data_IF_890590353988
#
_entry.id   IF_890590353988
#
_cell.length_a   1.000
_cell.length_b   1.000
_cell.length_c   1.000
_cell.angle_alpha   90.00
_cell.angle_beta   90.00
_cell.angle_gamma   90.00
#
_symmetry.space_group_name_H-M   'P 1'
#
loop_
_entity.id
_entity.type
_entity.pdbx_description
1 polymer ?
#
# COMPACT_ATOMS: atom_id res chain seq x y z
N UNK A 1 -3.55 -40.80 -14.02
CA UNK A 1 -4.18 -41.48 -13.21
C UNK A 1 -3.81 -41.58 -11.77
N UNK A 2 -2.62 -41.37 -11.13
CA UNK A 2 -2.31 -41.45 -9.89
C UNK A 2 -2.57 -39.98 -8.49
N UNK A 3 -2.66 -38.64 -9.99
CA UNK A 3 -3.08 -37.51 -10.09
C UNK A 3 -4.34 -37.11 -9.55
N UNK A 4 -5.47 -38.04 -10.53
CA UNK A 4 -7.18 -37.83 -10.10
C UNK A 4 -7.14 -38.45 -9.17
N UNK A 5 -7.04 -39.69 -8.52
CA UNK A 5 -6.97 -40.38 -7.68
C UNK A 5 -6.77 -39.29 -6.33
N UNK A 6 -5.51 -39.10 -6.69
CA UNK A 6 -5.01 -38.37 -5.02
C UNK A 6 -5.97 -36.62 -5.03
N UNK A 7 -6.25 -36.09 -6.17
CA UNK A 7 -6.76 -34.69 -6.01
C UNK A 7 -8.15 -35.54 -5.60
N UNK A 8 -8.93 -36.65 -5.69
CA UNK A 8 -10.49 -36.78 -5.39
C UNK A 8 -10.37 -37.12 -4.03
N UNK A 9 -9.39 -37.81 -3.60
CA UNK A 9 -9.21 -37.90 -2.27
C UNK A 9 -9.07 -36.52 -1.31
N UNK A 10 -8.30 -35.81 -1.83
CA UNK A 10 -7.74 -34.53 -1.51
C UNK A 10 -9.31 -34.06 -1.22
N UNK A 11 -10.16 -34.21 -1.85
CA UNK A 11 -11.33 -33.30 -2.16
C UNK A 11 -12.39 -33.92 -0.91
N UNK A 12 -12.43 -35.05 -1.17
CA UNK A 12 -12.96 -35.91 0.04
C UNK A 12 -12.93 -35.59 1.36
N UNK A 13 -11.60 -35.01 1.19
CA UNK A 13 -11.54 -34.71 3.29
C UNK A 13 -12.15 -33.59 4.05
N UNK A 14 -12.74 -33.88 4.94
CA UNK A 14 -13.47 -33.28 6.00
C UNK A 14 -12.60 -32.23 6.76
N UNK A 15 -11.59 -32.74 7.05
CA UNK A 15 -10.38 -31.84 7.67
C UNK A 15 -9.20 -31.25 6.55
N UNK A 16 -8.83 -30.55 7.22
CA UNK A 16 -7.09 -29.74 5.81
C UNK A 16 -7.57 -29.91 4.35
N UNK A 17 -8.83 -30.20 3.79
CA UNK A 17 -8.86 -30.29 2.61
C UNK A 17 -8.28 -29.21 1.72
N UNK A 18 -7.94 -27.99 2.24
CA UNK A 18 -7.24 -27.04 1.16
C UNK A 18 -6.02 -27.25 1.12
N UNK A 19 -5.34 -27.56 2.44
CA UNK A 19 -3.91 -28.06 2.70
C UNK A 19 -3.91 -29.52 1.41
N UNK A 20 -4.84 -29.74 1.35
CA UNK A 20 -4.20 -31.62 1.17
C UNK A 20 -4.81 -31.25 -0.38
N UNK A 21 -5.71 -30.62 -0.64
CA UNK A 21 -5.65 -30.24 -2.33
C UNK A 21 -4.68 -29.15 -3.06
N UNK A 22 -4.20 -28.48 -2.10
CA UNK A 22 -2.77 -27.54 -2.51
C UNK A 22 -1.56 -28.79 -2.70
N UNK A 23 -1.26 -29.33 -1.06
CA UNK A 23 -0.39 -29.77 -1.68
C UNK A 23 -0.25 -31.33 -2.62
N UNK A 24 -1.58 -32.04 -3.27
CA UNK A 24 -1.50 -32.41 -4.50
C UNK A 24 -1.34 -31.62 -5.52
N UNK A 25 -2.16 -30.37 -5.58
CA UNK A 25 -1.41 -29.47 -7.09
C UNK A 25 -0.48 -28.97 -7.18
N UNK A 26 0.34 -28.91 -5.70
CA UNK A 26 1.78 -29.13 -6.07
C UNK A 26 2.79 -29.60 -6.38
N UNK A 27 2.44 -31.19 -7.06
CA UNK A 27 2.90 -32.22 -7.34
C UNK A 27 3.10 -32.04 -8.60
N UNK A 28 1.93 -31.54 -9.42
CA UNK A 28 1.93 -30.67 -11.18
C UNK A 28 2.90 -29.78 -11.37
N UNK A 29 3.23 -29.03 -10.20
CA UNK A 29 4.14 -27.70 -10.57
C UNK A 29 5.60 -27.84 -10.49
N UNK A 30 6.09 -29.12 -10.83
CA UNK A 30 6.89 -29.46 -10.01
C UNK A 30 7.85 -30.04 -11.99
N UNK A 31 9.43 -28.99 -11.81
CA UNK A 31 10.36 -29.72 -13.24
C UNK A 31 9.46 -29.17 -14.58
N UNK A 32 9.11 -27.66 -14.13
CA UNK A 32 8.39 -27.12 -15.31
C UNK A 32 9.28 -26.31 -16.03
N UNK A 33 9.27 -26.23 -17.30
CA UNK A 33 9.93 -25.11 -18.27
C UNK A 33 9.25 -24.06 -18.93
N UNK A 34 9.87 -22.39 -18.50
CA UNK A 34 9.27 -21.97 -18.48
C UNK A 34 9.40 -20.92 -20.07
N UNK A 35 7.56 -20.97 -20.64
CA UNK A 35 7.42 -20.62 -22.02
C UNK A 35 7.96 -19.31 -22.25
N UNK A 36 7.31 -18.39 -21.24
CA UNK A 36 7.06 -16.57 -21.28
C UNK A 36 6.99 -15.98 -20.48
N UNK A 37 7.43 -14.51 -20.31
CA UNK A 37 6.77 -13.90 -19.19
C UNK A 37 5.52 -12.69 -20.10
N UNK A 38 4.52 -12.32 -19.58
CA UNK A 38 3.60 -12.03 -20.16
C UNK A 38 3.68 -10.40 -18.75
N UNK A 39 3.77 -9.11 -19.27
CA UNK A 39 3.45 -7.99 -18.17
C UNK A 39 2.03 -7.12 -18.65
N UNK A 40 1.52 -7.04 -17.53
CA UNK A 40 0.43 -6.08 -17.73
C UNK A 40 0.35 -5.03 -17.21
N UNK A 41 0.45 -3.76 -18.32
CA UNK A 41 1.14 -1.96 -17.04
C UNK A 41 -1.15 -2.10 -16.71
N UNK A 42 -0.73 -1.52 -15.32
CA UNK A 42 -1.58 -0.62 -15.11
C UNK A 42 -1.60 1.16 -15.55
N UNK A 43 -2.69 1.21 -16.59
CA UNK A 43 -2.65 2.66 -17.07
C UNK A 43 -3.14 3.78 -16.02
N UNK A 44 -2.24 4.56 -15.92
CA UNK A 44 -2.61 6.01 -15.07
C UNK A 44 -3.02 7.20 -15.98
N UNK A 45 -4.06 7.28 -15.61
CA UNK A 45 -5.09 8.61 -16.03
C UNK A 45 -3.78 9.37 -16.49
N UNK A 46 -4.53 10.25 -17.15
CA UNK A 46 -3.58 11.52 -18.36
C UNK A 46 -2.91 12.29 -17.52
N UNK A 47 -1.66 12.68 -17.48
CA UNK A 47 -0.69 13.52 -16.88
C UNK A 47 -0.94 13.65 -15.30
N UNK A 48 -1.01 12.58 -14.80
CA UNK A 48 -1.01 12.12 -13.39
C UNK A 48 0.64 12.25 -12.74
N UNK A 49 2.33 11.74 -13.86
CA UNK A 49 2.84 12.30 -13.71
C UNK A 49 3.40 13.62 -13.80
N UNK A 50 3.01 14.98 -14.59
CA UNK A 50 3.18 16.13 -14.62
C UNK A 50 2.48 17.20 -13.64
N UNK A 51 1.59 15.95 -12.87
CA UNK A 51 0.59 16.93 -11.83
C UNK A 51 1.32 16.25 -10.58
N UNK A 52 2.10 15.06 -10.38
CA UNK A 52 2.57 15.01 -9.30
C UNK A 52 3.94 15.65 -9.33
N UNK A 53 4.67 16.36 -10.17
CA UNK A 53 5.73 16.99 -10.14
C UNK A 53 5.47 18.16 -10.09
N UNK A 54 4.18 19.03 -10.54
CA UNK A 54 3.73 19.77 -10.46
C UNK A 54 4.03 20.29 -8.72
N UNK A 55 3.00 19.30 -7.86
CA UNK A 55 2.73 19.28 -6.40
C UNK A 55 3.68 19.25 -5.73
N UNK A 56 4.82 18.44 -6.22
CA UNK A 56 6.11 18.13 -5.71
C UNK A 56 6.97 19.78 -5.52
N UNK A 57 7.27 20.31 -7.03
CA UNK A 57 7.87 21.34 -7.15
C UNK A 57 7.51 22.88 -6.18
N UNK A 58 5.92 22.37 -5.89
CA UNK A 58 5.16 23.56 -5.48
C UNK A 58 5.50 23.32 -3.71
N UNK A 59 6.05 22.09 -3.12
CA UNK A 59 6.60 21.74 -1.58
C UNK A 59 5.29 20.87 -1.25
N UNK A 60 4.59 20.57 -2.12
CA UNK A 60 2.96 19.75 -1.91
C UNK A 60 3.78 17.96 -1.38
N UNK A 61 3.64 17.42 0.27
CA UNK A 61 4.00 16.57 0.28
C UNK A 61 2.89 15.48 0.08
N UNK A 62 3.48 14.29 -0.86
CA UNK A 62 2.11 13.84 -0.99
C UNK A 62 2.09 12.19 -0.75
N UNK A 63 1.22 11.89 -0.37
CA UNK A 63 1.02 10.39 0.35
C UNK A 63 0.15 9.47 0.04
N UNK A 64 0.03 8.56 -0.46
CA UNK A 64 -0.39 7.24 -0.99
C UNK A 64 -1.22 6.60 0.13
N UNK A 65 -2.29 6.13 -0.19
CA UNK A 65 -3.40 5.52 0.73
C UNK A 65 -4.39 4.70 0.15
N UNK A 66 -3.41 3.31 -0.27
CA UNK A 66 -4.61 2.25 -1.25
C UNK A 66 -4.97 1.22 -0.69
N UNK A 67 -6.15 0.19 -0.97
CA UNK A 67 -6.81 -1.26 -0.23
C UNK A 67 -5.94 -2.04 -0.98
N UNK A 68 -4.88 -1.63 -2.12
CA UNK A 68 -4.02 -2.88 -3.02
C UNK A 68 -3.30 -3.51 -2.47
N UNK A 69 -2.70 -4.44 -2.63
CA UNK A 69 -1.61 -5.05 -2.46
C UNK A 69 -0.19 -4.26 -2.65
N UNK A 70 0.63 -4.44 -1.92
CA UNK A 70 1.96 -3.98 -1.60
C UNK A 70 2.88 -4.12 -2.85
N UNK A 71 2.94 -4.83 -3.69
CA UNK A 71 3.68 -5.09 -4.95
C UNK A 71 2.83 -4.57 -5.92
N UNK A 72 1.37 -4.01 -6.04
CA UNK A 72 0.71 -3.40 -6.87
C UNK A 72 1.08 -1.82 -6.77
N UNK A 73 0.91 -1.11 -5.44
CA UNK A 73 0.93 0.40 -4.73
C UNK A 73 2.61 0.79 -5.58
N UNK A 74 3.21 -0.14 -4.93
CA UNK A 74 5.04 0.08 -5.43
C UNK A 74 4.91 0.13 -7.17
N UNK A 75 4.16 -0.82 -7.98
CA UNK A 75 4.27 -0.42 -9.85
C UNK A 75 3.83 0.98 -9.98
N UNK A 76 2.32 1.48 -9.13
CA UNK A 76 1.82 2.28 -9.46
C UNK A 76 2.47 3.53 -8.67
N UNK A 77 3.65 3.29 -7.55
CA UNK A 77 4.67 4.56 -7.48
C UNK A 77 5.67 5.14 -8.29
N UNK A 78 5.79 4.07 -8.41
CA UNK A 78 7.50 3.78 -9.42
C UNK A 78 6.58 4.09 -11.19
N UNK A 79 5.30 3.47 -11.56
CA UNK A 79 5.13 4.49 -13.17
C UNK A 79 4.56 5.88 -13.24
N UNK A 80 3.78 6.31 -11.25
CA UNK A 80 3.74 7.63 -11.60
C UNK A 80 4.75 8.34 -11.01
N UNK A 81 5.60 8.12 -11.44
CA UNK A 81 7.05 9.27 -10.67
C UNK A 81 6.99 9.32 -9.45
N UNK A 82 5.60 9.08 -8.61
CA UNK A 82 5.70 9.46 -7.23
C UNK A 82 6.85 8.93 -6.27
N UNK A 83 7.85 7.88 -6.17
CA UNK A 83 8.70 7.20 -5.91
C UNK A 83 9.99 7.62 -6.88
N UNK A 84 10.98 8.89 -7.07
CA UNK A 84 11.89 9.38 -7.86
C UNK A 84 12.87 8.05 -8.22
N UNK A 85 13.17 7.70 -8.99
CA UNK A 85 14.52 7.01 -9.57
C UNK A 85 15.44 7.02 -8.60
N UNK A 86 15.49 8.18 -8.05
CA UNK A 86 16.63 8.98 -7.21
C UNK A 86 16.26 7.88 -5.46
N UNK A 87 15.17 7.77 -5.22
CA UNK A 87 14.54 7.65 -3.94
C UNK A 87 14.99 6.33 -3.46
N UNK A 88 15.44 6.18 -1.95
CA UNK A 88 15.76 4.48 -1.83
C UNK A 88 14.38 4.71 -1.44
N UNK A 89 13.93 2.80 -1.76
CA UNK A 89 12.57 2.76 -1.29
C UNK A 89 12.90 1.85 -0.11
N UNK A 90 12.08 2.41 1.07
CA UNK A 90 12.15 1.15 2.20
C UNK A 90 11.01 0.82 2.68
N UNK A 91 10.62 -0.39 2.97
CA UNK A 91 9.84 -1.45 2.73
C UNK A 91 9.86 -1.81 4.09
N UNK A 92 8.15 -1.57 5.03
CA UNK A 92 7.66 -2.02 6.57
C UNK A 92 7.40 -3.01 6.29
N UNK A 93 7.69 -4.01 6.61
CA UNK A 93 7.31 -5.19 6.10
C UNK A 93 7.15 -6.36 7.39
N UNK A 94 6.22 -6.89 7.81
CA UNK A 94 5.65 -7.59 8.87
C UNK A 94 6.14 -7.19 9.98
N UNK A 95 5.34 -5.73 10.40
CA UNK A 95 5.34 -5.21 11.92
C UNK A 95 4.59 -5.96 12.35
N UNK A 96 5.00 -6.87 13.85
CA UNK A 96 3.79 -7.60 14.53
C UNK A 96 4.11 -7.45 16.25
N UNK A 97 5.51 -6.54 16.24
CA UNK A 97 5.48 -6.97 17.35
C UNK A 97 6.68 -4.86 17.68
N UNK A 98 6.51 -4.34 19.04
CA UNK A 98 6.88 -3.18 19.65
C UNK A 98 8.07 -3.19 18.74
N UNK A 99 9.28 -4.32 19.15
CA UNK A 99 10.61 -4.44 18.48
C UNK A 99 10.83 -4.05 17.16
N UNK A 100 9.93 -4.99 16.80
CA UNK A 100 9.98 -4.76 15.13
C UNK A 100 9.64 -3.26 14.72
N UNK A 101 8.49 -2.90 15.49
CA UNK A 101 8.22 -1.58 14.93
C UNK A 101 9.46 -0.22 15.32
N UNK A 102 10.36 -0.74 15.96
CA UNK A 102 11.20 0.21 17.08
C UNK A 102 12.57 0.20 15.84
N UNK A 103 12.99 -1.16 15.24
CA UNK A 103 13.89 -1.47 14.54
C UNK A 103 14.04 -0.76 13.79
N UNK A 104 12.88 -0.92 12.45
CA UNK A 104 12.97 -0.77 11.14
C UNK A 104 12.27 0.70 11.56
N UNK A 105 11.88 1.59 12.27
CA UNK A 105 11.75 2.81 12.32
C UNK A 105 13.54 3.61 13.11
N UNK A 106 14.24 2.79 13.83
CA UNK A 106 15.71 3.30 13.71
C UNK A 106 16.55 3.34 12.42
N UNK A 107 15.91 2.33 11.76
CA UNK A 107 16.76 2.41 10.64
C UNK A 107 16.27 2.97 9.31
N UNK A 108 15.53 3.79 8.97
CA UNK A 108 14.73 4.15 8.04
C UNK A 108 15.49 5.69 8.97
N UNK A 109 15.26 6.27 9.97
CA UNK A 109 15.98 7.57 10.30
C UNK A 109 17.27 7.99 10.14
N UNK A 110 17.78 6.95 10.02
CA UNK A 110 19.62 6.92 9.28
C UNK A 110 19.58 6.90 7.50
N UNK A 111 18.77 6.86 6.87
CA UNK A 111 18.24 7.31 5.72
C UNK A 111 17.99 8.77 5.46
N UNK A 112 18.48 9.47 4.13
CA UNK A 112 18.31 10.55 3.74
C UNK A 112 17.01 10.21 2.83
N UNK A 113 16.21 10.95 1.58
CA UNK A 113 15.41 11.00 0.90
C UNK A 113 14.86 9.23 0.38
N UNK A 114 14.37 8.70 1.27
CA UNK A 114 13.83 7.72 1.36
C UNK A 114 12.57 7.75 1.08
N UNK A 115 11.65 6.88 0.72
CA UNK A 115 10.67 6.68 0.14
C UNK A 115 10.32 5.37 1.38
N UNK A 116 8.94 5.44 1.95
CA UNK A 116 8.41 4.50 3.04
C UNK A 116 7.31 3.74 2.49
N UNK A 117 7.54 2.54 2.51
CA UNK A 117 6.14 1.72 2.07
C UNK A 117 5.80 0.53 3.47
N UNK A 118 4.39 0.77 3.50
CA UNK A 118 4.18 -0.05 4.61
C UNK A 118 2.53 -0.56 4.41
N UNK A 119 2.80 -1.78 4.94
CA UNK A 119 0.98 -1.67 5.34
C UNK A 119 0.09 -1.49 6.05
N UNK A 120 -1.24 -1.16 6.18
CA UNK A 120 -2.31 -1.02 6.97
C UNK A 120 -1.47 -1.53 8.67
N UNK A 121 -1.56 -2.77 8.66
CA UNK A 121 -1.22 -3.57 10.06
C UNK A 121 -0.17 -2.45 10.79
N UNK A 122 0.98 -3.05 9.34
CA UNK A 122 2.36 -2.45 10.07
C UNK A 122 2.41 -0.98 10.55
N UNK A 123 1.75 -0.25 9.78
CA UNK A 123 0.76 1.32 10.33
C UNK A 123 0.49 1.26 11.77
N UNK A 124 -0.79 0.35 12.15
CA UNK A 124 -0.67 0.39 13.03
C UNK A 124 -0.23 -0.14 14.43
N UNK A 125 0.54 -0.78 14.13
CA UNK A 125 1.55 -0.97 15.06
C UNK A 125 2.62 0.14 15.46
N UNK A 126 3.59 0.94 14.30
CA UNK A 126 4.39 1.77 14.33
C UNK A 126 3.32 3.11 15.26
N UNK A 127 1.91 3.03 14.73
CA UNK A 127 1.32 4.61 15.23
C UNK A 127 1.08 3.70 16.87
N UNK A 128 0.70 2.40 16.93
CA UNK A 128 0.73 2.36 18.41
C UNK A 128 1.72 2.39 19.32
N UNK A 129 3.06 2.15 19.26
CA UNK A 129 4.05 2.16 20.05
C UNK A 129 5.24 3.11 19.29
N UNK A 130 4.95 3.97 18.65
CA UNK A 130 6.31 5.20 17.97
C UNK A 130 5.53 6.25 17.45
N UNK A 131 4.18 6.74 17.81
CA UNK A 131 3.60 7.46 16.88
C UNK A 131 4.62 8.69 16.59
N UNK A 132 4.77 9.18 17.30
CA UNK A 132 5.83 10.28 17.30
C UNK A 132 6.80 10.48 16.35
N UNK A 133 7.79 9.75 16.51
CA UNK A 133 9.08 8.93 15.76
C UNK A 133 8.55 8.59 14.53
N UNK A 134 7.09 7.36 14.26
CA UNK A 134 7.45 7.38 13.19
C UNK A 134 6.52 8.72 11.88
N UNK A 135 5.86 9.29 12.87
CA UNK A 135 5.33 11.05 11.85
C UNK A 135 6.56 11.69 11.76
N UNK A 136 7.44 11.41 12.70
CA UNK A 136 8.94 12.87 12.21
C UNK A 136 9.37 11.96 11.28
N UNK A 137 9.40 10.83 11.53
CA UNK A 137 10.29 10.10 9.98
C UNK A 137 9.30 10.14 8.84
N UNK A 138 8.16 9.96 8.77
CA UNK A 138 7.46 10.30 7.74
C UNK A 138 7.14 11.24 6.86
N UNK A 139 7.25 12.68 7.96
CA UNK A 139 6.90 13.84 7.46
C UNK A 139 8.44 14.36 6.55
N UNK A 140 9.83 14.18 7.29
CA UNK A 140 11.13 14.08 6.35
C UNK A 140 11.36 12.88 5.25
N UNK A 141 10.26 11.78 4.62
CA UNK A 141 10.38 10.96 3.70
C UNK A 141 10.11 11.80 2.60
N UNK A 142 10.25 11.48 1.49
CA UNK A 142 10.28 11.93 0.00
C UNK A 142 8.48 11.71 -0.49
N UNK A 143 8.30 10.57 -0.06
CA UNK A 143 6.88 9.80 -0.02
C UNK A 143 6.71 8.90 1.05
N UNK A 144 5.23 8.78 1.24
CA UNK A 144 4.88 7.39 2.20
C UNK A 144 3.58 6.73 1.48
N UNK A 145 3.69 5.18 1.15
CA UNK A 145 2.51 4.85 0.51
C UNK A 145 2.13 3.23 2.02
N UNK A 146 0.79 3.97 1.99
CA UNK A 146 0.37 2.77 3.03
C UNK A 146 -0.73 2.17 1.95
N UNK A 147 -0.31 0.76 1.97
CA UNK A 147 -1.07 -0.25 1.32
C UNK A 147 -2.02 -1.16 2.27
N UNK A 148 -3.31 -1.56 1.77
CA UNK A 148 -3.89 -2.40 2.23
C UNK A 148 -4.72 -1.77 3.51
N UNK A 149 -4.73 -0.45 3.10
CA UNK A 149 -5.86 0.41 4.15
C UNK A 149 -7.34 0.28 4.20
N UNK A 150 -7.82 0.03 5.50
CA UNK A 150 -9.27 0.35 5.35
C UNK A 150 -9.37 1.92 5.72
N UNK A 151 -11.12 1.93 4.87
CA UNK A 151 -11.58 3.27 4.93
C UNK A 151 -11.46 4.47 6.29
N UNK A 152 -11.94 3.41 7.23
CA UNK A 152 -11.23 3.85 8.65
C UNK A 152 -9.81 4.43 8.63
N UNK A 153 -8.78 3.30 8.60
CA UNK A 153 -7.46 4.18 8.10
C UNK A 153 -7.05 4.98 7.88
N UNK A 154 -7.76 5.06 6.60
CA UNK A 154 -7.38 6.46 5.45
C UNK A 154 -7.31 7.78 6.04
N UNK A 155 -9.21 7.69 6.70
CA UNK A 155 -9.08 8.88 7.68
C UNK A 155 -8.36 9.30 9.29
N UNK A 156 -8.11 8.18 9.71
CA UNK A 156 -7.12 8.28 10.39
C UNK A 156 -5.43 9.03 10.35
N UNK A 157 -5.20 8.65 9.42
CA UNK A 157 -4.03 9.09 8.47
C UNK A 157 -4.50 10.78 8.42
N UNK A 158 -4.64 10.65 7.81
CA UNK A 158 -5.25 12.49 7.47
C UNK A 158 -5.74 13.67 8.36
N UNK A 159 -5.84 13.09 9.75
CA UNK A 159 -6.42 13.35 10.92
C UNK A 159 -4.90 13.36 11.56
N UNK A 160 -4.45 12.41 11.71
CA UNK A 160 -2.87 12.29 12.39
C UNK A 160 -1.68 13.12 11.72
N UNK A 161 -1.77 13.59 10.32
CA UNK A 161 -1.21 14.84 9.80
C UNK A 161 -1.30 15.85 10.09
N UNK A 162 -3.05 16.03 10.13
CA UNK A 162 -3.43 17.46 10.90
C UNK A 162 -2.51 17.83 12.43
N UNK A 163 -3.33 16.81 13.52
CA UNK A 163 -2.65 17.04 14.44
C UNK A 163 -1.08 16.78 14.64
N UNK A 164 -0.42 16.26 13.72
CA UNK A 164 1.24 16.02 14.34
C UNK A 164 1.87 17.90 13.37
N UNK A 165 1.45 17.89 12.25
CA UNK A 165 2.13 18.55 11.77
C UNK A 165 1.43 20.40 11.77
N UNK A 166 0.19 20.66 11.80
CA UNK A 166 -0.80 21.77 11.81
C UNK A 166 -0.54 22.21 10.65
N UNK A 167 -0.34 21.26 9.70
CA UNK A 167 -0.53 21.57 8.18
C UNK A 167 -2.09 21.57 7.38
N UNK A 168 -2.85 21.84 6.86
CA UNK A 168 -3.63 22.06 5.64
C UNK A 168 -3.44 20.51 5.20
N UNK A 169 -4.19 19.85 4.60
CA UNK A 169 -4.26 18.05 4.22
C UNK A 169 -5.27 18.87 3.13
N UNK A 170 -5.09 18.02 2.07
CA UNK A 170 -6.13 17.72 0.58
C UNK A 170 -6.45 15.96 0.82
N UNK A 171 -7.52 15.70 0.53
CA UNK A 171 -7.26 14.15 0.02
C UNK A 171 -8.19 13.96 -1.32
N UNK A 172 -7.60 13.51 -2.11
CA UNK A 172 -8.35 12.86 -3.38
C UNK A 172 -8.96 11.58 -3.45
N UNK A 173 -10.08 11.25 -3.88
CA UNK A 173 -10.56 9.90 -3.72
C UNK A 173 -11.97 9.31 -4.70
N UNK A 174 -11.90 7.98 -5.46
CA UNK A 174 -12.77 7.98 -6.89
C UNK A 174 -14.21 7.28 -6.34
N UNK A 175 -13.73 6.50 -5.06
CA UNK A 175 -14.58 5.52 -4.36
C UNK A 175 -15.60 5.62 -3.02
N UNK A 176 -16.28 5.29 -2.61
CA UNK A 176 -16.84 5.19 -1.62
C UNK A 176 -16.39 4.95 -0.32
N UNK A 177 -15.19 4.16 -0.75
CA UNK A 177 -14.16 3.70 0.65
C UNK A 177 -12.71 5.28 0.70
N UNK A 178 -13.32 6.06 -0.07
CA UNK A 178 -12.60 7.10 0.11
C UNK A 178 -12.92 8.30 0.72
N UNK A 179 -14.30 8.15 1.11
CA UNK A 179 -14.98 9.15 1.42
C UNK A 179 -14.62 10.04 2.88
N UNK A 180 -14.72 8.67 3.76
CA UNK A 180 -14.26 8.94 5.44
C UNK A 180 -12.97 9.90 5.17
N UNK A 181 -12.09 8.98 4.49
CA UNK A 181 -10.62 10.22 4.14
C UNK A 181 -11.20 11.80 3.66
N UNK A 182 -11.42 11.62 2.22
CA UNK A 182 -12.36 12.89 2.08
C UNK A 182 -12.68 14.31 2.61
N UNK A 183 -14.03 13.62 3.55
CA UNK A 183 -14.43 13.97 4.73
C UNK A 183 -13.45 14.45 6.03
N UNK A 184 -12.44 13.98 6.30
CA UNK A 184 -11.21 14.13 7.41
C UNK A 184 -10.52 15.07 7.00
N UNK A 185 -10.11 15.56 5.70
CA UNK A 185 -8.81 16.13 5.44
C UNK A 185 -9.75 17.66 5.18
N UNK A 186 -8.75 18.90 5.51
CA UNK A 186 -8.86 20.40 5.49
C UNK A 186 -9.67 20.45 3.41
N UNK A 187 -9.51 19.96 2.82
CA UNK A 187 -9.95 19.92 1.65
C UNK A 187 -9.99 18.58 1.02
N UNK A 188 -11.74 18.04 0.59
CA UNK A 188 -11.95 16.81 0.12
C UNK A 188 -11.94 17.17 -1.61
N UNK A 189 -11.84 16.12 -2.56
CA UNK A 189 -11.16 16.34 -3.53
C UNK A 189 -12.20 14.73 -4.38
N UNK A 190 -13.53 14.76 -4.44
CA UNK A 190 -13.91 13.82 -5.21
C UNK A 190 -13.50 13.47 -6.74
N UNK A 191 -12.85 12.35 -6.96
CA UNK A 191 -12.71 12.23 -8.52
C UNK A 191 -14.35 11.35 -9.13
N UNK A 192 -14.78 12.40 -10.18
CA UNK A 192 -16.38 11.61 -10.84
C UNK A 192 -15.86 10.20 -11.61
N UNK A 193 -16.25 9.20 -11.40
CA UNK A 193 -16.02 7.99 -12.10
C UNK A 193 -17.45 7.40 -12.40
N UNK A 194 -17.17 6.42 -13.69
CA UNK A 194 -18.36 6.50 -14.79
C UNK A 194 -19.58 5.40 -13.71
N UNK A 195 -18.99 4.44 -12.20
CA UNK A 195 -19.55 3.77 -11.70
C UNK A 195 -20.42 4.24 -10.22
N UNK A 196 -20.49 5.32 -10.14
CA UNK A 196 -21.08 6.37 -9.23
C UNK A 196 -20.94 7.46 -8.54
N UNK A 197 -21.36 8.29 -8.11
CA UNK A 197 -20.90 9.20 -7.41
C UNK A 197 -21.00 9.73 -5.95
N UNK A 198 -20.62 8.65 -5.36
CA UNK A 198 -20.78 8.29 -3.68
C UNK A 198 -19.68 9.53 -3.03
N UNK A 199 -18.24 9.47 -3.71
CA UNK A 199 -17.47 10.51 -3.53
C UNK A 199 -17.43 12.06 -3.80
N UNK A 200 -18.38 12.28 -4.82
CA UNK A 200 -17.98 13.36 -5.89
C UNK A 200 -19.32 14.12 -5.14
#
# INVERSE_FOLDING_TARGET
ADFDSKYSAAKGMTENRAAAVAGVIASLERDMELVCVTGVEDKLQENVKATLETLHNAGIKIWMLTGDKLETAVCIAKSSMLISKNDEMFIFDKISSRTDAHNVIHQATKKQNCAIVLTGSSLEHCLKYYQTEFMQLACRSSTVICCRCSPTQKAQVVTLIQSHTGKRTAAVGDGGNDVSMIQAADAGIGIAGKEGKQAS
#
